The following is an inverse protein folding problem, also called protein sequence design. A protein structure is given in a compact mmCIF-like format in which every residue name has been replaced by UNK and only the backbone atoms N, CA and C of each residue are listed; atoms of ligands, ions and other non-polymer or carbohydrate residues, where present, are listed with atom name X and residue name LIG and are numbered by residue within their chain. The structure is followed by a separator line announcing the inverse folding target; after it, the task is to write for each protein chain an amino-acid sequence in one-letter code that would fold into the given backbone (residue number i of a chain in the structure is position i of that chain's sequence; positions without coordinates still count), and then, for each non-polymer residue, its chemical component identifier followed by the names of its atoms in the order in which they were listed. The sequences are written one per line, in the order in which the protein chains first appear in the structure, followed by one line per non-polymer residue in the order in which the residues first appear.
data_IF_221428606476
#
_entry.id   IF_221428606476
#
_cell.length_a   1.000
_cell.length_b   1.000
_cell.length_c   1.000
_cell.angle_alpha   90.00
_cell.angle_beta   90.00
_cell.angle_gamma   90.00
#
_symmetry.space_group_name_H-M   'P 1'
#
loop_
_entity.id
_entity.type
_entity.pdbx_description
1 polymer ?
#
# COMPACT_ATOMS: atom_id res chain seq x y z
N UNK A 1 -7.15 -7.85 15.78
CA UNK A 1 -5.99 -7.45 15.35
C UNK A 1 -6.29 -8.61 13.88
N UNK A 2 -6.06 -7.79 12.46
CA UNK A 2 -5.51 -8.62 11.31
C UNK A 2 -4.18 -8.86 11.34
N UNK A 3 -3.51 -10.28 11.31
CA UNK A 3 -2.05 -10.32 11.13
C UNK A 3 -1.65 -10.92 9.50
N UNK A 4 -0.98 -10.24 9.09
CA UNK A 4 -0.77 -10.31 7.69
C UNK A 4 0.80 -10.95 7.33
N UNK A 5 1.59 -11.48 6.76
CA UNK A 5 2.44 -11.75 6.51
C UNK A 5 3.32 -10.47 5.56
N UNK A 6 4.69 -10.11 6.21
CA UNK A 6 5.16 -9.22 5.30
C UNK A 6 5.69 -9.30 4.16
N UNK A 7 6.06 -10.53 3.42
CA UNK A 7 6.64 -11.07 2.59
C UNK A 7 6.08 -12.63 2.42
N UNK A 8 5.33 -12.87 2.21
CA UNK A 8 4.70 -14.66 1.78
C UNK A 8 5.81 -15.16 0.70
N UNK A 9 6.40 -14.36 -0.18
CA UNK A 9 7.21 -15.34 -0.99
C UNK A 9 8.68 -15.39 -0.17
N UNK A 10 8.79 -14.65 0.51
CA UNK A 10 10.38 -15.32 1.49
C UNK A 10 10.25 -15.85 2.98
N UNK A 11 8.40 -16.13 3.00
CA UNK A 11 8.03 -17.22 4.35
C UNK A 11 7.99 -18.55 2.77
N UNK A 12 7.59 -18.22 1.94
CA UNK A 12 7.64 -20.08 1.61
C UNK A 12 9.11 -20.43 1.03
N UNK A 13 9.58 -19.57 0.60
CA UNK A 13 11.24 -20.04 0.37
C UNK A 13 12.31 -20.34 1.45
N UNK A 14 11.79 -19.65 2.63
CA UNK A 14 12.80 -19.98 3.80
C UNK A 14 12.01 -21.60 4.40
N UNK A 15 10.87 -21.75 4.64
CA UNK A 15 10.04 -22.64 4.64
C UNK A 15 10.78 -23.93 4.17
N UNK A 16 10.50 -23.84 2.66
CA UNK A 16 10.92 -25.23 2.09
C UNK A 16 12.80 -25.17 1.76
N UNK A 17 13.57 -24.00 2.14
CA UNK A 17 14.79 -24.36 2.46
C UNK A 17 15.25 -25.08 3.59
N UNK A 18 14.64 -24.61 4.80
CA UNK A 18 14.84 -25.33 6.34
C UNK A 18 14.07 -26.60 6.34
N UNK A 19 13.09 -26.95 5.54
CA UNK A 19 12.45 -28.13 5.49
C UNK A 19 13.03 -29.00 4.60
N UNK A 20 13.67 -28.82 3.25
CA UNK A 20 14.21 -29.49 2.92
C UNK A 20 16.01 -29.64 3.26
N UNK A 21 16.48 -28.73 3.81
CA UNK A 21 17.49 -28.68 4.28
C UNK A 21 17.60 -30.01 5.45
N UNK A 22 16.55 -29.67 6.46
CA UNK A 22 16.43 -30.57 7.32
C UNK A 22 16.54 -31.98 6.90
N UNK A 23 15.55 -32.46 6.10
CA UNK A 23 15.22 -33.93 5.71
C UNK A 23 16.72 -33.91 5.36
N UNK A 24 17.59 -33.49 3.95
CA UNK A 24 18.47 -33.84 3.81
C UNK A 24 19.78 -34.20 4.86
N UNK A 25 19.96 -33.25 5.89
CA UNK A 25 20.37 -33.43 6.75
C UNK A 25 20.58 -34.97 7.65
N UNK A 26 18.80 -35.38 8.27
CA UNK A 26 18.50 -36.18 8.29
C UNK A 26 18.62 -37.84 7.67
N UNK A 27 18.71 -37.60 6.66
CA UNK A 27 19.38 -38.79 5.33
C UNK A 27 20.91 -38.50 5.39
N UNK A 28 21.54 -38.16 5.10
CA UNK A 28 22.88 -37.97 5.75
C UNK A 28 22.97 -38.69 7.04
N UNK A 29 22.79 -38.23 7.98
CA UNK A 29 22.76 -38.87 9.32
C UNK A 29 22.26 -40.44 9.27
N UNK A 30 21.10 -40.57 8.71
CA UNK A 30 20.94 -41.72 8.89
C UNK A 30 21.65 -42.95 8.04
N UNK A 31 22.07 -42.56 6.61
CA UNK A 31 22.99 -43.49 6.15
C UNK A 31 24.81 -43.35 7.03
N UNK A 32 24.93 -42.16 7.50
CA UNK A 32 26.30 -42.84 7.99
C UNK A 32 25.98 -43.29 9.53
N UNK A 33 24.98 -43.96 9.98
CA UNK A 33 24.74 -44.78 10.96
C UNK A 33 25.04 -44.22 12.49
N UNK A 34 24.79 -42.95 12.38
CA UNK A 34 25.14 -42.42 13.96
C UNK A 34 24.21 -43.18 14.96
N UNK A 35 25.31 -43.76 15.95
CA UNK A 35 24.80 -44.77 16.85
C UNK A 35 23.62 -43.80 17.77
N UNK A 36 23.23 -43.05 17.71
CA UNK A 36 22.14 -42.04 18.56
C UNK A 36 20.79 -42.79 18.24
N UNK A 37 20.19 -42.64 19.60
CA UNK A 37 18.81 -42.60 19.21
C UNK A 37 18.67 -42.15 18.31
N UNK A 38 17.29 -42.86 17.50
CA UNK A 38 16.59 -42.07 15.80
C UNK A 38 15.77 -40.87 16.30
N UNK A 39 15.27 -40.61 17.27
CA UNK A 39 14.90 -39.56 17.70
C UNK A 39 16.06 -38.24 17.85
N UNK A 40 17.09 -38.27 18.58
CA UNK A 40 18.29 -37.74 18.71
C UNK A 40 18.83 -37.10 17.62
N UNK A 41 19.22 -38.27 16.59
CA UNK A 41 20.06 -38.20 15.09
C UNK A 41 18.53 -37.11 14.29
N UNK A 42 17.49 -37.53 14.02
CA UNK A 42 16.12 -36.20 13.49
C UNK A 42 16.35 -35.00 14.25
N UNK A 43 16.39 -34.77 15.14
CA UNK A 43 16.57 -33.58 15.99
C UNK A 43 17.60 -32.93 15.62
N UNK A 44 19.01 -33.64 15.74
CA UNK A 44 19.64 -33.32 15.79
C UNK A 44 19.76 -32.06 13.78
N UNK A 45 19.45 -33.35 13.45
CA UNK A 45 19.39 -33.17 11.61
C UNK A 45 18.82 -32.09 11.15
N UNK A 46 17.47 -32.17 12.11
CA UNK A 46 16.50 -30.83 11.61
C UNK A 46 17.12 -29.23 11.94
N UNK A 47 17.51 -29.52 13.40
CA UNK A 47 18.14 -28.16 13.72
C UNK A 47 19.38 -27.74 13.01
N UNK A 48 20.19 -28.72 12.70
CA UNK A 48 21.62 -28.46 11.48
C UNK A 48 20.98 -28.25 10.23
N UNK A 49 20.39 -28.50 9.65
CA UNK A 49 19.78 -28.70 8.17
C UNK A 49 18.80 -27.16 8.44
N UNK A 50 17.85 -27.56 9.06
CA UNK A 50 17.17 -26.08 9.48
C UNK A 50 17.76 -24.74 9.66
N UNK A 51 18.53 -24.66 10.20
CA UNK A 51 19.74 -23.60 10.59
C UNK A 51 20.67 -23.36 9.31
N UNK A 52 20.89 -24.34 8.43
CA UNK A 52 21.97 -23.97 7.13
C UNK A 52 20.49 -23.65 5.91
N UNK A 53 19.16 -24.07 6.23
CA UNK A 53 18.78 -23.37 5.13
C UNK A 53 18.12 -22.11 5.34
N UNK A 54 17.98 -21.91 6.81
CA UNK A 54 17.58 -20.08 7.05
C UNK A 54 18.47 -19.38 6.90
N UNK A 55 19.90 -20.16 7.02
CA UNK A 55 21.03 -19.04 6.51
C UNK A 55 21.29 -18.78 5.48
N UNK A 56 21.25 -19.66 4.62
CA UNK A 56 21.59 -19.75 3.08
C UNK A 56 19.93 -18.55 2.21
N UNK A 57 18.73 -18.48 3.20
CA UNK A 57 17.43 -17.52 3.04
C UNK A 57 17.77 -16.53 3.10
N UNK A 58 18.63 -15.93 4.17
CA UNK A 58 18.44 -15.14 4.74
C UNK A 58 19.22 -13.90 3.70
N UNK A 59 18.55 -12.88 3.83
CA UNK A 59 19.55 -11.66 2.82
C UNK A 59 20.47 -11.34 4.01
N UNK A 60 21.98 -10.53 3.44
CA UNK A 60 22.71 -9.95 4.31
C UNK A 60 22.34 -8.55 4.87
N UNK A 61 22.43 -8.52 6.34
CA UNK A 61 22.07 -6.90 6.52
C UNK A 61 22.46 -5.99 6.14
N UNK A 62 21.86 -4.73 5.54
CA UNK A 62 22.55 -3.55 4.80
C UNK A 62 23.99 -3.23 5.55
N UNK A 63 24.79 -3.22 5.03
CA UNK A 63 26.61 -3.21 5.58
C UNK A 63 26.90 -4.70 6.23
N UNK A 64 25.84 -5.84 6.39
CA UNK A 64 26.86 -6.71 6.31
C UNK A 64 28.45 -7.38 5.89
N UNK A 65 28.97 -7.26 6.18
CA UNK A 65 30.75 -7.64 6.01
C UNK A 65 30.46 -9.05 5.44
N UNK A 66 31.28 -9.83 4.88
CA UNK A 66 31.90 -10.86 4.27
C UNK A 66 31.53 -12.53 5.93
N UNK A 67 32.03 -11.73 7.02
CA UNK A 67 32.01 -12.21 7.95
C UNK A 67 30.45 -12.54 8.70
N UNK A 68 29.53 -11.38 8.26
CA UNK A 68 28.45 -12.16 8.68
C UNK A 68 27.47 -13.60 8.38
N UNK A 69 27.48 -13.77 7.32
CA UNK A 69 27.10 -15.60 7.08
C UNK A 69 28.03 -16.14 8.34
N UNK A 70 29.64 -16.43 8.04
CA UNK A 70 30.20 -17.10 9.32
C UNK A 70 29.81 -17.25 10.15
N UNK A 71 29.37 -15.98 10.91
CA UNK A 71 28.93 -15.25 12.53
C UNK A 71 27.45 -16.56 12.54
N UNK A 72 26.73 -15.79 11.73
CA UNK A 72 25.65 -16.94 11.93
C UNK A 72 25.23 -18.42 11.68
N UNK A 73 26.24 -18.37 10.79
CA UNK A 73 26.66 -20.35 10.81
C UNK A 73 26.85 -20.41 11.66
N UNK A 74 28.13 -20.27 12.65
CA UNK A 74 28.68 -20.81 13.87
C UNK A 74 27.86 -20.58 15.04
N UNK A 75 27.34 -19.43 15.24
CA UNK A 75 26.07 -18.80 16.09
C UNK A 75 25.30 -20.30 16.30
N UNK A 76 24.57 -20.31 15.14
CA UNK A 76 23.47 -21.53 14.71
C UNK A 76 24.13 -22.56 14.83
N UNK A 77 25.20 -23.28 14.44
CA UNK A 77 25.90 -24.34 15.10
C UNK A 77 25.84 -25.05 16.53
N UNK A 78 26.18 -23.61 16.76
CA UNK A 78 26.65 -23.79 18.55
C UNK A 78 25.76 -23.69 19.24
N UNK A 79 24.11 -23.42 19.00
CA UNK A 79 23.19 -23.23 19.47
C UNK A 79 22.99 -24.90 19.33
N UNK A 80 23.15 -25.56 18.16
CA UNK A 80 22.33 -26.53 17.89
C UNK A 80 23.16 -28.00 18.78
N UNK A 81 24.07 -27.54 18.66
CA UNK A 81 25.12 -28.93 19.71
C UNK A 81 25.11 -28.38 20.97
N UNK A 82 24.89 -27.13 21.30
CA UNK A 82 24.05 -26.84 22.87
C UNK A 82 23.21 -27.75 23.36
N UNK A 83 21.68 -27.24 22.44
CA UNK A 83 20.76 -28.14 22.95
C UNK A 83 20.63 -29.35 22.52
N UNK A 84 21.41 -30.04 20.96
CA UNK A 84 21.73 -31.92 21.62
C UNK A 84 22.43 -32.13 22.65
N UNK A 85 23.52 -31.50 23.02
CA UNK A 85 24.51 -31.89 24.50
C UNK A 85 23.05 -31.95 25.39
N UNK A 86 22.25 -30.78 25.65
CA UNK A 86 21.44 -30.94 27.00
C UNK A 86 20.06 -32.46 26.76
N UNK A 87 19.91 -32.61 25.29
CA UNK A 87 18.85 -33.66 25.48
C UNK A 87 19.53 -34.71 25.29
N UNK A 88 20.85 -34.88 24.66
CA UNK A 88 21.95 -36.26 25.26
C UNK A 88 22.04 -36.60 26.53
N UNK A 89 22.10 -35.48 27.74
CA UNK A 89 22.18 -35.41 28.99
C UNK A 89 20.99 -36.12 29.64
N UNK A 90 19.98 -34.98 29.19
CA UNK A 90 18.76 -35.14 30.10
C UNK A 90 18.45 -36.96 29.85
N UNK A 91 18.63 -37.63 28.57
CA UNK A 91 18.43 -38.94 28.33
C UNK A 91 19.42 -39.87 29.19
N UNK A 92 20.71 -39.50 29.72
CA UNK A 92 21.17 -40.23 29.98
C UNK A 92 20.98 -39.95 31.92
N UNK A 93 20.56 -38.99 32.34
CA UNK A 93 19.79 -39.01 33.50
C UNK A 93 18.56 -39.73 33.61
N UNK A 94 17.89 -40.29 32.99
CA UNK A 94 16.74 -40.70 32.93
C UNK A 94 15.30 -39.74 32.44
N UNK A 95 15.84 -38.99 32.51
CA UNK A 95 14.38 -37.43 32.33
C UNK A 95 13.28 -38.26 31.37
N UNK A 96 13.79 -39.28 30.48
CA UNK A 96 12.80 -39.44 29.62
C UNK A 96 12.32 -38.86 28.49
N UNK A 97 10.78 -38.41 28.38
CA UNK A 97 10.27 -37.88 27.76
C UNK A 97 10.02 -36.74 27.84
N UNK A 98 9.93 -36.34 29.11
CA UNK A 98 10.10 -34.40 29.92
C UNK A 98 11.28 -33.55 29.83
N UNK A 99 12.71 -34.59 29.75
CA UNK A 99 13.72 -34.47 29.15
C UNK A 99 14.00 -34.02 27.95
N UNK A 100 13.12 -34.43 26.90
CA UNK A 100 13.22 -34.40 25.28
C UNK A 100 12.53 -33.30 25.21
N UNK A 101 11.04 -33.12 25.78
CA UNK A 101 10.48 -31.84 25.75
C UNK A 101 11.26 -30.47 25.99
N UNK A 102 11.80 -31.01 27.33
CA UNK A 102 12.56 -29.28 28.09
C UNK A 102 13.75 -29.18 27.00
N UNK A 103 14.55 -30.43 26.19
CA UNK A 103 15.62 -30.15 25.02
C UNK A 103 14.77 -29.49 23.99
N UNK A 104 14.00 -29.67 23.72
CA UNK A 104 13.56 -29.20 22.19
C UNK A 104 12.80 -27.90 22.12
N UNK A 105 12.07 -27.40 23.60
CA UNK A 105 11.42 -26.43 23.86
C UNK A 105 13.29 -25.37 24.26
N UNK A 106 13.69 -25.94 24.78
CA UNK A 106 14.93 -24.62 25.22
C UNK A 106 15.95 -24.91 24.02
N UNK A 107 15.98 -25.63 22.90
CA UNK A 107 16.59 -25.60 21.83
C UNK A 107 15.96 -24.82 20.66
N UNK A 108 14.48 -24.79 20.83
CA UNK A 108 13.73 -24.01 20.13
C UNK A 108 14.07 -22.71 20.42
N UNK A 109 13.65 -22.51 22.07
CA UNK A 109 13.72 -21.23 22.26
C UNK A 109 15.34 -20.13 21.84
N UNK A 110 16.40 -20.88 22.13
CA UNK A 110 17.29 -20.66 21.53
C UNK A 110 17.50 -20.40 20.24
N UNK A 111 17.06 -21.25 19.43
CA UNK A 111 17.02 -20.82 17.90
C UNK A 111 15.97 -19.45 17.99
N UNK A 112 14.83 -19.41 18.38
CA UNK A 112 13.88 -18.43 18.18
C UNK A 112 14.62 -17.44 18.32
N UNK A 113 16.16 -17.15 19.74
CA UNK A 113 16.53 -16.40 20.29
C UNK A 113 17.18 -15.48 19.48
N UNK A 114 18.20 -16.70 18.47
CA UNK A 114 18.95 -16.55 17.45
C UNK A 114 18.08 -15.61 16.29
N UNK A 115 16.88 -16.13 15.82
CA UNK A 115 15.93 -15.54 14.71
C UNK A 115 16.26 -14.26 15.16
N UNK A 116 15.63 -13.87 16.15
CA UNK A 116 15.19 -12.24 16.69
C UNK A 116 16.36 -11.24 17.04
N UNK A 117 17.45 -11.82 16.94
CA UNK A 117 18.10 -10.98 17.26
C UNK A 117 18.30 -9.39 16.41
N UNK A 118 17.91 -9.66 14.82
CA UNK A 118 18.22 -8.37 13.99
C UNK A 118 16.96 -7.38 14.31
N UNK A 119 16.29 -7.63 14.73
CA UNK A 119 14.90 -6.51 14.75
C UNK A 119 14.86 -6.17 16.11
N UNK A 120 16.12 -5.18 16.73
CA UNK A 120 16.14 -4.00 18.08
C UNK A 120 15.18 -3.83 18.15
N UNK A 121 14.11 -2.85 17.33
CA UNK A 121 13.42 -2.01 17.76
C UNK A 121 11.90 -2.45 18.45
N UNK A 122 11.34 -3.81 18.77
CA UNK A 122 10.52 -4.46 19.11
C UNK A 122 10.50 -4.87 20.17
N UNK A 123 10.71 -4.87 21.56
CA UNK A 123 11.14 -5.87 22.57
C UNK A 123 9.80 -6.62 22.73
N UNK A 124 8.70 -6.45 22.71
CA UNK A 124 7.41 -7.26 22.84
C UNK A 124 7.37 -8.38 21.72
N UNK A 125 8.28 -8.21 20.51
CA UNK A 125 7.91 -9.31 19.29
C UNK A 125 8.44 -10.63 19.46
N UNK A 126 10.10 -9.96 20.30
CA UNK A 126 10.81 -10.99 20.76
C UNK A 126 10.78 -12.08 21.78
N UNK A 127 9.94 -11.49 22.79
CA UNK A 127 9.51 -12.86 23.96
C UNK A 127 8.47 -13.66 23.11
N UNK A 128 7.57 -13.04 22.45
CA UNK A 128 6.20 -13.51 21.37
C UNK A 128 7.10 -14.57 20.55
N UNK A 129 7.83 -14.49 19.92
CA UNK A 129 8.63 -15.26 19.02
C UNK A 129 9.68 -16.35 20.21
N UNK A 130 10.28 -15.79 21.17
CA UNK A 130 11.36 -17.16 21.41
C UNK A 130 10.04 -18.10 22.51
N UNK A 131 9.07 -17.47 23.00
CA UNK A 131 7.74 -18.90 23.21
C UNK A 131 7.06 -19.21 22.35
N UNK A 132 7.07 -18.74 21.57
CA UNK A 132 6.69 -19.50 19.95
C UNK A 132 7.10 -20.62 19.63
N UNK A 133 8.68 -20.25 19.51
CA UNK A 133 9.66 -21.11 19.35
C UNK A 133 9.75 -22.40 19.99
N UNK A 134 9.52 -21.86 21.37
CA UNK A 134 10.31 -22.86 22.40
C UNK A 134 9.31 -24.24 22.18
N UNK A 135 7.49 -23.16 22.70
CA UNK A 135 6.18 -24.07 22.37
C UNK A 135 6.11 -25.10 21.55
N UNK A 136 6.64 -24.33 19.88
CA UNK A 136 6.66 -25.35 18.75
C UNK A 136 7.80 -26.56 18.99
N UNK A 137 8.88 -26.33 19.83
CA UNK A 137 10.38 -27.02 19.84
C UNK A 137 9.70 -28.56 20.43
N UNK A 138 9.05 -27.41 21.77
CA UNK A 138 8.47 -28.70 23.02
C UNK A 138 7.24 -29.88 21.78
N UNK A 139 5.98 -29.48 21.62
CA UNK A 139 5.12 -29.86 21.27
C UNK A 139 5.56 -31.21 19.53
N UNK A 140 6.90 -30.49 18.76
CA UNK A 140 7.30 -31.12 17.78
C UNK A 140 8.42 -32.30 18.40
N UNK A 141 9.11 -32.25 19.53
CA UNK A 141 9.46 -33.15 20.57
C UNK A 141 8.69 -34.50 21.01
N UNK A 142 7.39 -34.00 21.40
CA UNK A 142 6.78 -35.07 21.44
C UNK A 142 5.87 -35.75 20.55
N UNK A 143 5.61 -34.91 19.21
CA UNK A 143 5.02 -35.52 18.18
C UNK A 143 6.43 -36.39 17.65
N UNK A 144 7.30 -36.30 17.77
CA UNK A 144 8.77 -37.18 17.37
C UNK A 144 8.73 -38.37 17.70
N UNK A 145 8.44 -37.84 19.33
CA UNK A 145 8.46 -39.57 20.23
C UNK A 145 7.28 -40.57 19.96
N UNK A 146 6.02 -39.68 19.05
CA UNK A 146 5.20 -40.91 18.82
C UNK A 146 5.59 -41.45 17.30
N UNK A 147 5.98 -40.81 16.58
CA UNK A 147 6.25 -41.10 14.79
C UNK A 147 7.91 -42.37 15.10
N UNK A 148 8.38 -41.83 15.79
CA UNK A 148 9.96 -42.53 16.13
C UNK A 148 9.38 -44.16 16.69
N UNK A 149 8.66 -44.19 17.78
CA UNK A 149 7.87 -45.22 18.09
C UNK A 149 6.86 -46.15 16.83
N UNK A 150 6.22 -45.32 15.74
CA UNK A 150 5.76 -45.89 15.27
C UNK A 150 6.69 -46.63 14.25
N UNK A 151 7.51 -45.96 14.00
CA UNK A 151 8.52 -45.97 12.64
C UNK A 151 9.89 -47.25 13.20
N UNK A 152 9.70 -47.68 14.12
CA UNK A 152 10.62 -48.74 15.28
C UNK A 152 9.10 -49.69 15.05
N UNK A 153 8.12 -49.89 14.83
CA UNK A 153 7.26 -50.76 14.79
C UNK A 153 7.36 -51.62 13.05
N UNK A 154 7.63 -50.76 12.54
CA UNK A 154 6.70 -51.24 10.92
C UNK A 154 8.36 -51.61 9.84
N UNK A 155 9.21 -51.74 10.87
CA UNK A 155 10.66 -51.97 9.90
C UNK A 155 11.13 -51.32 9.13
N UNK A 156 10.53 -49.59 9.02
CA UNK A 156 10.97 -48.74 7.67
C UNK A 156 12.68 -48.47 7.81
N UNK A 157 13.37 -47.93 6.89
CA UNK A 157 14.81 -47.78 6.84
C UNK A 157 14.94 -46.64 7.58
N UNK A 158 15.87 -46.97 8.28
CA UNK A 158 16.40 -46.05 9.69
C UNK A 158 17.05 -44.17 8.73
N UNK A 159 16.93 -44.57 7.41
CA UNK A 159 17.47 -43.53 6.95
C UNK A 159 16.71 -42.51 6.28
N UNK A 160 15.18 -43.22 5.95
CA UNK A 160 14.18 -42.55 5.51
C UNK A 160 12.93 -41.95 6.49
N UNK A 161 13.65 -42.58 8.02
CA UNK A 161 12.77 -42.16 9.06
C UNK A 161 13.41 -40.84 9.34
N UNK A 162 14.39 -41.41 9.11
CA UNK A 162 15.62 -39.58 9.73
C UNK A 162 15.04 -38.54 9.52
N UNK A 163 15.11 -39.09 7.86
CA UNK A 163 14.78 -37.69 6.57
C UNK A 163 13.25 -37.21 7.17
N UNK A 164 12.73 -38.31 6.96
CA UNK A 164 11.24 -37.40 7.30
C UNK A 164 10.76 -36.79 8.66
N UNK A 165 11.04 -37.78 9.28
CA UNK A 165 11.13 -36.78 10.89
C UNK A 165 11.64 -35.24 10.82
N UNK A 166 13.45 -35.51 10.59
CA UNK A 166 13.75 -34.39 10.59
C UNK A 166 12.98 -32.86 9.59
N UNK A 167 12.48 -33.73 7.90
CA UNK A 167 11.46 -32.91 7.99
C UNK A 167 10.13 -32.11 8.38
N UNK A 168 9.45 -32.79 9.48
CA UNK A 168 8.46 -32.37 9.74
C UNK A 168 8.88 -31.75 10.68
N UNK A 169 10.27 -31.94 11.18
CA UNK A 169 10.47 -30.84 12.73
C UNK A 169 11.09 -29.63 11.72
N UNK A 170 11.71 -29.35 10.76
CA UNK A 170 12.22 -28.51 9.88
C UNK A 170 10.88 -27.28 9.32
N UNK A 171 9.88 -28.24 9.39
CA UNK A 171 8.58 -27.39 9.03
C UNK A 171 8.17 -26.56 10.16
N UNK A 172 8.30 -27.32 11.58
CA UNK A 172 8.04 -26.81 13.04
C UNK A 172 8.67 -25.59 12.75
N UNK A 173 10.06 -25.57 12.58
CA UNK A 173 11.08 -24.69 13.20
C UNK A 173 10.91 -23.89 11.91
N UNK A 174 10.64 -23.77 10.97
CA UNK A 174 9.61 -22.80 9.84
C UNK A 174 8.71 -21.92 10.19
N UNK A 175 7.62 -22.79 10.69
CA UNK A 175 6.50 -22.33 11.08
C UNK A 175 6.98 -21.47 12.06
N UNK A 176 7.45 -21.60 13.48
CA UNK A 176 8.26 -20.70 14.33
C UNK A 176 9.14 -19.40 13.78
N UNK A 177 10.12 -19.79 12.92
CA UNK A 177 10.44 -18.63 12.15
C UNK A 177 9.48 -17.75 11.08
N UNK A 178 8.88 -18.19 10.51
CA UNK A 178 7.57 -17.39 9.91
C UNK A 178 6.49 -16.41 11.08
N UNK A 179 6.62 -16.94 12.24
CA UNK A 179 5.80 -16.18 13.35
C UNK A 179 6.49 -14.92 13.42
N UNK A 180 7.67 -14.64 13.19
CA UNK A 180 8.15 -13.14 13.09
C UNK A 180 8.22 -12.54 11.73
N UNK A 181 7.74 -12.91 10.85
CA UNK A 181 7.46 -12.43 9.55
C UNK A 181 5.81 -11.86 9.26
N UNK A 182 5.46 -12.15 10.65
CA UNK A 182 3.70 -12.07 10.92
C UNK A 182 3.80 -10.62 11.35
N UNK A 183 3.61 -9.48 10.34
CA UNK A 183 3.16 -8.13 11.35
C UNK A 183 1.64 -7.87 11.32
N UNK A 184 1.60 -6.82 12.23
CA UNK A 184 0.00 -6.22 12.20
C UNK A 184 0.08 -5.98 10.59
N UNK A 185 -1.25 -6.22 10.32
CA UNK A 185 -1.78 -5.69 9.15
C UNK A 185 -1.36 -3.57 8.99
N UNK A 186 -0.45 -3.28 7.82
CA UNK A 186 0.03 -2.20 8.29
C UNK A 186 -1.36 -1.28 7.39
N UNK A 187 -1.49 -0.64 8.48
CA UNK A 187 -2.25 0.42 8.79
C UNK A 187 -3.14 1.15 7.08
N UNK A 188 -4.19 0.80 6.78
CA UNK A 188 -4.40 1.03 5.18
C UNK A 188 -3.98 2.81 5.10
N UNK A 189 -4.08 3.27 6.32
CA UNK A 189 -4.18 4.79 6.38
C UNK A 189 -2.71 5.06 5.94
N UNK A 190 -1.78 4.53 6.51
CA UNK A 190 -0.63 4.70 6.14
C UNK A 190 -0.11 4.18 4.68
N UNK A 191 -0.39 3.46 4.30
CA UNK A 191 -0.13 2.91 3.05
C UNK A 191 -0.60 4.33 2.58
N UNK A 192 -1.95 4.38 2.75
CA UNK A 192 -2.59 5.52 1.36
C UNK A 192 -1.66 7.29 1.64
N UNK A 193 -1.12 7.02 3.19
CA UNK A 193 0.10 8.47 3.61
C UNK A 193 1.24 8.30 2.77
N UNK A 194 1.34 6.98 2.42
CA UNK A 194 2.88 7.07 1.75
C UNK A 194 2.62 7.36 0.48
N UNK A 195 1.53 6.96 -0.11
CA UNK A 195 1.26 7.02 -1.41
C UNK A 195 0.86 8.70 -1.96
N UNK A 196 -0.21 9.48 -0.95
CA UNK A 196 0.19 10.84 -1.57
C UNK A 196 1.14 11.24 -1.15
N UNK A 197 2.15 11.70 -0.33
CA UNK A 197 3.06 11.90 0.05
C UNK A 197 4.18 12.50 -0.58
N UNK A 198 3.96 11.20 -1.88
CA UNK A 198 5.45 11.26 -2.92
C UNK A 198 4.92 12.58 -3.95
N UNK A 199 3.96 12.52 -3.80
CA UNK A 199 3.43 13.44 -4.96
C UNK A 199 3.44 15.15 -4.72
N UNK A 200 3.14 15.33 -3.55
CA UNK A 200 3.05 16.69 -2.80
C UNK A 200 4.19 17.71 -3.22
N UNK A 201 3.54 19.32 -3.38
CA UNK A 201 4.62 19.92 -2.90
C UNK A 201 5.17 20.30 -1.25
N UNK A 202 6.16 20.56 -1.27
CA UNK A 202 6.81 20.81 -0.16
C UNK A 202 5.96 21.40 1.21
N UNK A 203 5.14 22.57 0.87
CA UNK A 203 4.38 23.05 1.91
C UNK A 203 2.77 22.18 2.24
N UNK A 204 2.45 22.00 1.35
CA UNK A 204 1.32 20.87 1.71
C UNK A 204 1.93 19.62 2.09
N UNK A 205 2.90 18.91 1.87
CA UNK A 205 3.35 17.40 2.71
C UNK A 205 3.85 18.12 3.73
N UNK A 206 4.50 19.44 4.14
CA UNK A 206 4.62 19.78 5.97
C UNK A 206 3.32 19.70 6.73
N UNK A 207 2.31 20.32 6.17
CA UNK A 207 0.59 19.75 6.78
C UNK A 207 0.41 18.96 6.87
N UNK A 208 0.30 17.95 5.72
CA UNK A 208 -0.28 16.54 6.30
C UNK A 208 0.99 15.49 6.87
N UNK A 209 2.45 15.71 6.91
CA UNK A 209 3.11 15.17 7.77
C UNK A 209 2.69 15.66 9.12
N UNK A 210 1.96 16.92 9.48
CA UNK A 210 1.50 17.64 10.50
C UNK A 210 0.10 16.76 11.04
N UNK A 211 -0.21 16.71 10.12
CA UNK A 211 -1.82 16.19 10.75
C UNK A 211 -1.70 14.70 11.11
N UNK A 212 -0.62 14.13 10.09
CA UNK A 212 -0.20 12.47 10.74
C UNK A 212 0.39 12.52 12.04
N UNK A 213 1.04 13.22 12.46
CA UNK A 213 1.69 13.04 13.65
C UNK A 213 0.62 13.49 14.68
N UNK A 214 -0.13 14.25 14.76
CA UNK A 214 -1.30 14.32 15.76
C UNK A 214 -2.20 13.52 15.60
N UNK A 215 -2.71 12.51 14.62
CA UNK A 215 -3.44 11.38 14.67
C UNK A 215 -2.59 10.39 15.02
N UNK A 216 -0.92 10.58 15.20
CA UNK A 216 -0.34 9.19 15.86
C UNK A 216 -0.80 9.98 17.47
N UNK A 217 -0.25 10.86 17.77
CA UNK A 217 -0.32 11.23 19.44
C UNK A 217 -2.18 11.23 19.87
N UNK A 218 -2.71 11.62 18.96
CA UNK A 218 -4.55 10.97 19.46
C UNK A 218 -4.58 9.71 19.95
N UNK A 219 -4.00 8.93 18.78
CA UNK A 219 -4.06 7.59 18.96
C UNK A 219 -2.83 6.66 20.53
N UNK A 220 -2.11 7.12 20.57
CA UNK A 220 -1.62 7.24 21.60
C UNK A 220 -2.21 7.71 22.97
N UNK A 221 -2.84 8.58 22.91
CA UNK A 221 -3.47 9.23 24.17
C UNK A 221 -5.00 8.16 24.28
N UNK A 222 -5.55 8.38 23.43
CA UNK A 222 -6.60 7.31 23.95
C UNK A 222 -6.43 5.43 24.30
N UNK A 223 -5.17 5.27 23.73
CA UNK A 223 -4.56 4.17 24.23
C UNK A 223 -4.20 4.31 25.51
N UNK A 224 -3.50 5.04 26.17
CA UNK A 224 -3.33 5.20 27.28
C UNK A 224 -4.10 5.82 28.58
N UNK A 225 -5.26 6.19 28.01
CA UNK A 225 -6.71 6.34 28.81
C UNK A 225 -7.53 5.25 29.36
N UNK A 226 -7.33 4.67 30.60
CA UNK A 226 -7.98 3.51 31.13
C UNK A 226 -9.26 3.99 31.70
N UNK A 227 -9.60 5.55 31.65
CA UNK A 227 -10.89 6.15 32.48
C UNK A 227 -11.89 5.76 31.40
N UNK A 228 -11.65 6.23 30.21
CA UNK A 228 -11.98 6.53 28.78
C UNK A 228 -13.08 4.92 28.80
N UNK A 229 -14.62 4.84 27.94
CA UNK A 229 -15.38 4.22 27.78
C UNK A 229 -14.76 3.27 26.53
N UNK A 230 -14.89 2.18 26.28
CA UNK A 230 -14.90 1.58 25.02
C UNK A 230 -15.25 1.96 23.68
N UNK A 231 -16.64 2.05 24.27
CA UNK A 231 -17.54 2.69 23.52
C UNK A 231 -16.82 4.47 22.69
N UNK A 232 -16.83 5.11 23.98
CA UNK A 232 -16.27 6.78 23.28
C UNK A 232 -14.68 6.84 22.69
N UNK A 233 -13.71 5.21 23.13
CA UNK A 233 -12.80 5.56 22.58
C UNK A 233 -12.81 5.01 20.89
N UNK A 234 -13.70 4.52 21.00
CA UNK A 234 -13.80 3.80 19.47
C UNK A 234 -14.39 4.47 18.49
N UNK A 235 -15.97 5.39 18.93
CA UNK A 235 -16.21 6.43 18.27
C UNK A 235 -14.65 7.58 18.04
N UNK A 236 -13.96 7.94 19.06
CA UNK A 236 -12.97 8.79 18.68
C UNK A 236 -12.46 8.47 17.95
N UNK A 237 -11.57 7.26 17.77
CA UNK A 237 -10.75 7.06 16.91
C UNK A 237 -11.41 6.57 15.22
N UNK A 238 -12.63 6.69 15.26
CA UNK A 238 -13.42 6.53 13.90
C UNK A 238 -13.57 7.56 13.51
N UNK A 239 -13.73 9.13 14.37
CA UNK A 239 -13.91 10.15 14.14
C UNK A 239 -12.34 10.69 13.31
N UNK A 240 -11.81 10.15 14.40
CA UNK A 240 -9.92 10.80 13.80
C UNK A 240 -9.21 9.90 12.71
N UNK A 241 -10.05 8.81 12.35
CA UNK A 241 -9.68 7.65 10.79
C UNK A 241 -10.57 8.69 9.57
N UNK A 242 -11.64 9.29 9.80
CA UNK A 242 -12.16 9.89 9.02
C UNK A 242 -11.80 11.36 8.74
N UNK A 243 -11.17 11.53 10.17
CA UNK A 243 -10.50 13.38 9.60
C UNK A 243 -9.16 12.71 8.86
N UNK A 244 -8.34 11.88 8.88
CA UNK A 244 -7.23 12.09 8.37
C UNK A 244 -7.50 11.52 7.07
N UNK A 245 -8.43 10.71 6.83
CA UNK A 245 -8.91 9.91 5.16
C UNK A 245 -9.31 11.04 4.57
N UNK A 246 -9.94 12.04 4.81
CA UNK A 246 -10.18 13.29 4.54
C UNK A 246 -9.25 14.30 3.78
N UNK A 247 -8.52 14.54 5.14
CA UNK A 247 -7.14 15.15 4.87
C UNK A 247 -6.57 14.56 3.90
N UNK A 248 -5.70 13.05 3.87
CA UNK A 248 -5.48 12.30 2.43
C UNK A 248 -5.94 13.20 0.75
N UNK A 249 -7.16 12.51 1.22
CA UNK A 249 -8.25 12.78 -0.01
C UNK A 249 -8.09 14.19 -0.47
N UNK A 250 -8.52 15.01 0.37
CA UNK A 250 -8.08 16.54 -0.27
C UNK A 250 -6.35 16.57 -0.63
N UNK A 251 -5.58 16.20 -0.18
CA UNK A 251 -4.27 16.08 -0.52
C UNK A 251 -4.11 15.72 -1.76
N UNK A 252 -4.34 14.44 -1.87
CA UNK A 252 -4.61 13.87 -3.36
C UNK A 252 -5.15 15.06 -4.63
N UNK A 253 -6.31 15.40 -3.73
CA UNK A 253 -6.92 16.42 -5.10
C UNK A 253 -5.97 17.44 -5.30
N UNK A 254 -5.60 17.87 -4.41
CA UNK A 254 -4.39 19.10 -4.07
C UNK A 254 -3.49 18.99 -5.39
N UNK A 255 -3.02 17.75 -5.24
CA UNK A 255 -1.31 17.39 -6.09
C UNK A 255 -2.34 16.84 -7.27
N UNK A 256 -3.09 16.43 -7.67
CA UNK A 256 -3.21 16.44 -9.00
C UNK A 256 -3.59 17.83 -9.56
N UNK A 257 -4.61 18.78 -9.20
CA UNK A 257 -4.71 20.22 -9.80
C UNK A 257 -3.31 20.98 -10.16
N UNK A 258 -2.22 20.75 -9.02
CA UNK A 258 -1.08 20.70 -9.04
C UNK A 258 -0.25 20.69 -10.12
N UNK A 259 -0.42 19.16 -10.12
CA UNK A 259 0.53 18.42 -11.45
C UNK A 259 0.18 18.98 -12.85
N UNK A 260 -1.34 19.10 -13.06
CA UNK A 260 -2.17 19.69 -14.08
C UNK A 260 -1.71 21.16 -14.44
N UNK A 261 -2.20 21.87 -13.63
CA UNK A 261 -1.35 23.73 -13.59
C UNK A 261 0.20 23.32 -13.99
N UNK A 262 0.93 22.74 -13.41
CA UNK A 262 2.50 22.70 -14.21
C UNK A 262 2.52 22.22 -14.92
N UNK A 263 1.76 21.17 -15.97
CA UNK A 263 2.07 21.05 -17.08
C UNK A 263 2.37 21.92 -18.07
N UNK A 264 3.11 21.54 -18.94
CA UNK A 264 4.15 22.17 -19.82
C UNK A 264 2.75 22.57 -21.21
N UNK A 265 1.73 22.15 -21.50
CA UNK A 265 0.24 22.10 -21.99
C UNK A 265 -0.28 23.59 -21.32
N UNK A 266 -0.34 23.73 -20.28
CA UNK A 266 -1.17 25.17 -19.64
C UNK A 266 -0.37 25.89 -19.39
N UNK A 267 0.92 25.93 -19.06
CA UNK A 267 1.87 27.10 -19.45
C UNK A 267 1.37 27.82 -20.84
N UNK A 268 1.90 27.00 -22.02
CA UNK A 268 1.82 27.01 -23.20
C UNK A 268 0.36 27.92 -23.61
N UNK A 269 -0.58 28.10 -23.26
CA UNK A 269 -2.01 28.47 -22.82
C UNK A 269 -1.76 30.15 -23.66
N UNK A 270 -1.09 30.79 -22.57
CA UNK A 270 -0.85 31.93 -22.57
C UNK A 270 -0.47 32.64 -23.97
N UNK A 271 0.52 32.22 -23.97
CA UNK A 271 1.81 31.91 -25.05
C UNK A 271 0.67 31.88 -26.65
N UNK A 272 -0.08 31.16 -26.61
CA UNK A 272 -0.73 30.87 -28.14
C UNK A 272 -2.18 31.71 -28.00
N UNK A 273 -2.41 31.98 -26.73
CA UNK A 273 -3.52 33.06 -26.76
C UNK A 273 -2.80 34.03 -27.49
N UNK A 274 -1.99 35.00 -26.70
CA UNK A 274 -0.61 36.08 -27.28
C UNK A 274 -0.27 35.96 -28.98
N UNK A 275 -0.11 34.88 -29.78
CA UNK A 275 0.17 34.87 -30.58
C UNK A 275 -1.37 34.69 -31.73
N UNK A 276 -1.83 33.87 -31.39
CA UNK A 276 -3.83 34.30 -32.09
C UNK A 276 -4.40 35.43 -32.00
N UNK A 277 -4.20 36.07 -30.76
CA UNK A 277 -4.47 37.37 -31.17
C UNK A 277 -3.81 38.60 -32.24
N UNK A 278 -2.49 38.71 -31.71
CA UNK A 278 -1.54 38.79 -32.87
C UNK A 278 -1.63 38.71 -34.47
N UNK A 279 -1.98 37.13 -34.38
CA UNK A 279 -2.45 36.80 -36.07
C UNK A 279 -3.53 37.13 -36.40
N UNK A 280 -4.83 37.64 -35.61
CA UNK A 280 -5.78 38.26 -36.13
C UNK A 280 -5.86 39.40 -36.01
N UNK A 281 -5.05 40.31 -35.30
CA UNK A 281 -5.12 41.80 -35.61
C UNK A 281 -4.40 42.10 -37.33
N UNK A 282 -3.37 41.10 -37.67
CA UNK A 282 -3.13 41.17 -38.77
C UNK A 282 -3.87 41.02 -39.85
N UNK A 283 -4.32 39.80 -39.40
CA UNK A 283 -5.10 38.96 -40.61
C UNK A 283 -6.31 39.93 -41.51
N UNK A 284 -6.25 40.44 -42.66
CA UNK A 284 -7.63 41.06 -43.46
C UNK A 284 -8.58 40.30 -43.92
N UNK A 285 -8.43 38.74 -44.26
CA UNK A 285 -9.26 37.90 -45.02
C UNK A 285 -10.10 37.59 -43.58
N UNK A 286 -11.34 38.04 -43.99
CA UNK A 286 -12.41 37.56 -43.70
C UNK A 286 -12.86 36.04 -42.63
N UNK A 287 -11.89 35.40 -43.92
CA UNK A 287 -12.59 33.66 -43.59
C UNK A 287 -11.42 33.44 -42.56
N UNK A 288 -10.39 33.42 -42.84
CA UNK A 288 -9.18 33.14 -41.93
C UNK A 288 -9.68 34.08 -40.70
N UNK A 289 -9.99 35.26 -40.50
CA UNK A 289 -10.43 36.12 -38.86
C UNK A 289 -11.19 35.15 -38.71
N UNK A 290 -12.92 34.39 -39.00
CA UNK A 290 -13.27 34.13 -38.72
C UNK A 290 -12.86 32.81 -38.23
N UNK A 291 -11.84 31.67 -38.74
CA UNK A 291 -11.15 30.61 -38.01
C UNK A 291 -10.19 30.92 -36.77
N UNK A 292 -9.43 32.27 -36.63
CA UNK A 292 -8.58 32.64 -35.66
C UNK A 292 -9.54 33.10 -34.84
N UNK A 293 -10.62 33.86 -34.89
CA UNK A 293 -11.67 34.54 -33.46
C UNK A 293 -12.45 33.22 -32.74
N UNK A 294 -12.71 31.97 -33.49
CA UNK A 294 -12.68 30.65 -32.69
C UNK A 294 -11.94 30.03 -31.92
N UNK A 295 -10.41 29.84 -32.90
CA UNK A 295 -9.55 29.34 -31.84
C UNK A 295 -9.49 30.22 -30.62
N UNK A 296 -9.26 31.50 -30.68
CA UNK A 296 -9.25 32.52 -29.94
C UNK A 296 -10.27 32.21 -28.24
N UNK A 297 -11.36 32.21 -29.00
CA UNK A 297 -12.46 32.14 -27.96
C UNK A 297 -12.46 30.65 -27.03
N UNK A 298 -11.89 29.53 -27.85
CA UNK A 298 -11.43 28.49 -27.08
C UNK A 298 -10.56 28.28 -26.52
N UNK A 299 -9.52 28.84 -26.94
CA UNK A 299 -8.39 28.97 -25.64
C UNK A 299 -8.42 30.19 -24.22
N UNK A 300 -9.82 31.08 -24.58
CA UNK A 300 -9.75 31.68 -23.65
C UNK A 300 -10.67 31.16 -22.89
N UNK A 301 -11.53 30.41 -23.22
CA UNK A 301 -12.46 29.08 -22.34
C UNK A 301 -11.53 28.35 -21.60
N UNK A 302 -10.10 27.65 -22.26
CA UNK A 302 -8.83 26.92 -21.88
C UNK A 302 -8.51 27.66 -20.85
N UNK A 303 -8.03 29.11 -20.34
CA UNK A 303 -7.81 30.17 -19.46
C UNK A 303 -8.24 30.16 -18.42
N UNK A 304 -9.88 30.22 -18.70
CA UNK A 304 -10.73 30.53 -18.06
C UNK A 304 -11.01 28.99 -16.87
N UNK A 305 -10.47 27.95 -17.17
CA UNK A 305 -10.75 26.65 -16.68
C UNK A 305 -9.68 26.78 -16.14
N UNK A 306 -8.34 27.14 -16.48
CA UNK A 306 -7.22 27.16 -15.45
C UNK A 306 -7.20 27.85 -14.25
N UNK A 307 -7.95 29.03 -14.40
CA UNK A 307 -8.01 30.22 -13.26
C UNK A 307 -9.31 29.31 -12.63
N UNK A 308 -10.11 28.78 -12.71
CA UNK A 308 -10.83 27.53 -12.27
C UNK A 308 -9.71 26.58 -11.17
N UNK A 309 -9.26 26.17 -12.17
CA UNK A 309 -8.04 24.73 -11.05
C UNK A 309 -7.42 25.92 -10.20
N UNK A 310 -6.96 27.00 -10.27
CA UNK A 310 -6.16 27.59 -9.43
C UNK A 310 -6.79 28.08 -8.12
N UNK A 311 -8.10 28.38 -8.49
CA UNK A 311 -9.28 28.75 -7.37
C UNK A 311 -9.58 27.06 -6.54
N UNK A 312 -9.72 26.13 -7.45
CA UNK A 312 -9.72 24.82 -7.32
C UNK A 312 -8.87 24.41 -5.86
N UNK A 313 -7.60 24.77 -6.40
CA UNK A 313 -5.92 24.46 -5.58
C UNK A 313 -6.03 25.10 -4.14
N UNK A 314 -6.49 26.48 -4.35
CA UNK A 314 -6.43 27.21 -2.80
C UNK A 314 -7.24 27.26 -1.84
N UNK A 315 -8.72 26.55 -2.62
CA UNK A 315 -9.72 25.73 -1.92
C UNK A 315 -9.68 24.32 -0.84
N UNK A 316 -8.30 23.55 -1.63
CA UNK A 316 -7.96 22.47 -1.42
C UNK A 316 -7.11 22.53 -0.23
N UNK A 317 -6.17 23.35 -0.41
CA UNK A 317 -5.92 24.30 0.84
C UNK A 317 -6.30 24.40 2.22
N UNK A 318 -7.23 25.28 1.55
CA UNK A 318 -8.00 26.18 2.89
C UNK A 318 -8.37 24.76 4.17
N UNK A 319 -8.82 23.73 3.07
CA UNK A 319 -9.97 22.66 3.50
C UNK A 319 -8.51 21.83 4.28
N UNK A 320 -7.19 21.60 3.89
CA UNK A 320 -6.47 20.69 4.66
C UNK A 320 -6.01 21.54 6.10
N UNK A 321 -6.25 22.81 5.98
CA UNK A 321 -5.89 23.87 6.81
C UNK A 321 -6.40 23.26 7.84
N UNK A 322 -8.37 23.71 7.62
CA UNK A 322 -9.78 23.29 8.52
C UNK A 322 -9.35 21.64 8.81
N UNK A 323 -8.87 20.90 8.19
CA UNK A 323 -8.75 19.76 8.75
C UNK A 323 -7.86 19.47 9.98
N UNK A 324 -6.75 19.91 9.60
CA UNK A 324 -5.79 20.34 10.42
C UNK A 324 -6.32 20.77 11.80
N UNK A 325 -6.98 21.77 11.78
CA UNK A 325 -7.45 22.75 13.06
C UNK A 325 -8.58 21.77 13.42
N UNK A 326 -9.28 20.58 12.98
CA UNK A 326 -10.38 19.55 13.87
C UNK A 326 -9.62 18.51 14.14
N UNK A 327 -8.82 18.67 13.79
CA UNK A 327 -7.53 17.17 14.55
C UNK A 327 -6.81 17.71 15.29
N UNK A 328 -6.52 19.13 15.92
CA UNK A 328 -5.86 19.88 16.87
C UNK A 328 -6.56 20.00 17.87
N UNK A 329 -7.61 20.31 17.26
CA UNK A 329 -8.94 20.06 18.46
C UNK A 329 -9.47 18.67 19.27
N UNK A 330 -9.50 18.32 18.18
CA UNK A 330 -9.70 16.82 18.77
C UNK A 330 -8.96 16.36 19.78
N UNK A 331 -7.39 16.59 19.22
CA UNK A 331 -6.43 16.27 20.09
C UNK A 331 -6.71 16.97 21.93
N UNK A 332 -6.86 18.29 21.55
CA UNK A 332 -7.35 18.99 22.86
C UNK A 332 -8.33 18.48 23.39
N UNK A 333 -9.36 18.09 22.72
CA UNK A 333 -10.53 17.49 23.37
C UNK A 333 -10.23 16.30 24.25
N UNK A 334 -9.29 14.92 23.71
CA UNK A 334 -9.03 14.11 24.02
C UNK A 334 -7.68 14.34 25.23
N UNK A 335 -7.49 15.35 25.07
CA UNK A 335 -6.27 15.64 26.36
C UNK A 335 -7.62 15.63 27.65
N UNK A 336 -8.18 16.92 27.55
CA UNK A 336 -8.84 17.53 28.39
C UNK A 336 -9.77 15.80 28.61
N UNK A 337 -10.47 15.32 28.32
CA UNK A 337 -11.16 13.85 28.54
C UNK A 337 -10.43 13.61 30.04
N UNK A 338 -9.18 13.43 29.80
CA UNK A 338 -8.50 13.01 31.47
C UNK A 338 -8.36 14.10 32.51
N UNK A 339 -8.71 15.24 32.07
CA UNK A 339 -8.90 16.02 33.30
C UNK A 339 -10.64 16.85 33.77
N UNK A 340 -11.23 16.62 32.81
CA UNK A 340 -12.71 17.40 32.52
C UNK A 340 -13.73 16.77 32.80
N UNK A 341 -14.65 16.62 32.57
CA UNK A 341 -16.65 16.43 32.64
C UNK A 341 -16.44 15.51 30.93
N UNK A 342 -16.99 14.45 31.39
CA UNK A 342 -17.38 13.07 29.98
C UNK A 342 -18.24 13.54 29.30
N UNK A 343 -19.17 14.34 29.92
CA UNK A 343 -20.29 14.94 28.71
C UNK A 343 -20.05 15.58 27.92
N UNK A 344 -18.83 17.01 28.37
CA UNK A 344 -18.43 17.76 27.46
C UNK A 344 -18.14 17.09 26.29
N UNK A 345 -16.70 16.09 26.59
CA UNK A 345 -16.35 15.34 25.33
C UNK A 345 -17.24 15.02 24.12
N UNK A 346 -18.19 13.86 24.76
CA UNK A 346 -19.14 14.20 23.44
C UNK A 346 -19.31 14.80 23.07
N UNK A 347 -20.05 16.22 23.48
CA UNK A 347 -20.50 16.91 22.39
C UNK A 347 -19.66 17.77 21.78
N UNK A 348 -18.07 17.80 22.06
CA UNK A 348 -16.76 18.50 21.45
C UNK A 348 -17.03 17.01 20.44
N UNK A 349 -16.67 16.20 20.09
CA UNK A 349 -16.38 14.87 19.40
C UNK A 349 -17.67 14.94 18.01
N UNK A 350 -18.84 15.27 18.75
CA UNK A 350 -19.97 15.70 17.95
C UNK A 350 -19.67 16.35 16.98
N UNK A 351 -19.79 17.56 17.59
CA UNK A 351 -19.37 18.98 17.41
C UNK A 351 -18.35 18.87 15.97
N UNK A 352 -16.69 18.17 16.05
CA UNK A 352 -15.88 17.65 15.56
C UNK A 352 -16.30 17.26 14.03
N UNK A 353 -16.96 15.84 14.55
CA UNK A 353 -17.96 14.94 13.23
C UNK A 353 -19.25 15.58 12.55
N UNK A 354 -19.65 16.46 12.67
CA UNK A 354 -20.59 17.37 12.19
C UNK A 354 -19.68 18.71 11.08
N UNK A 355 -18.95 19.31 12.06
CA UNK A 355 -17.99 19.86 11.06
C UNK A 355 -16.94 19.28 10.03
N UNK A 356 -16.56 17.99 10.12
CA UNK A 356 -16.08 17.33 9.17
C UNK A 356 -16.57 16.86 8.27
N UNK A 357 -18.02 16.53 8.49
CA UNK A 357 -19.05 16.39 7.37
C UNK A 357 -19.56 17.31 6.47
N UNK A 358 -19.80 18.56 7.20
CA UNK A 358 -20.04 19.85 6.67
C UNK A 358 -19.21 19.87 5.52
N UNK A 359 -17.59 19.79 6.15
CA UNK A 359 -16.42 20.36 4.91
C UNK A 359 -15.93 19.42 4.01
N UNK A 360 -16.61 17.79 4.32
CA UNK A 360 -16.39 16.99 3.20
C UNK A 360 -17.95 17.00 2.22
N UNK A 361 -18.65 17.60 2.48
CA UNK A 361 -20.01 17.85 1.84
C UNK A 361 -20.01 19.34 0.88
N UNK A 362 -19.34 19.96 1.39
CA UNK A 362 -19.41 21.40 1.48
C UNK A 362 -17.47 21.34 -0.12
N UNK A 363 -16.74 20.14 -0.13
CA UNK A 363 -15.39 19.82 -1.42
C UNK A 363 -16.71 19.24 -2.23
N UNK A 364 -17.16 17.92 -1.90
CA UNK A 364 -17.97 17.83 -2.96
C UNK A 364 -18.83 18.18 -3.99
N UNK A 365 -19.57 19.01 -3.14
CA UNK A 365 -20.60 19.92 -3.69
C UNK A 365 -19.53 21.35 -4.70
N UNK A 366 -18.58 21.24 -4.12
CA UNK A 366 -17.41 21.98 -4.99
C UNK A 366 -16.91 21.93 -6.34
N UNK A 367 -16.32 19.91 -5.82
CA UNK A 367 -15.97 19.16 -6.97
C UNK A 367 -16.75 19.23 -8.37
N UNK A 368 -18.73 18.90 -7.82
CA UNK A 368 -19.65 18.68 -8.64
C UNK A 368 -20.06 20.47 -9.23
N UNK A 369 -19.72 20.90 -8.95
CA UNK A 369 -20.07 22.50 -9.31
C UNK A 369 -19.29 23.35 -10.41
N UNK A 370 -17.81 22.67 -10.30
CA UNK A 370 -16.49 22.21 -11.16
C UNK A 370 -16.68 22.04 -12.23
N UNK A 371 -17.10 20.40 -12.31
CA UNK A 371 -17.56 19.42 -13.10
C UNK A 371 -18.51 19.90 -14.13
N UNK A 372 -19.68 21.04 -13.78
CA UNK A 372 -20.54 21.15 -14.47
C UNK A 372 -20.45 21.88 -14.72
N UNK A 373 -19.77 23.71 -14.36
CA UNK A 373 -19.18 24.49 -15.35
C UNK A 373 -18.20 24.09 -16.61
N UNK A 374 -17.34 23.24 -16.20
CA UNK A 374 -16.44 22.56 -17.26
C UNK A 374 -17.76 21.89 -18.27
N UNK A 375 -18.70 20.94 -17.99
CA UNK A 375 -19.11 20.52 -18.83
C UNK A 375 -20.30 21.61 -20.11
N UNK A 376 -20.69 22.76 -19.05
CA UNK A 376 -21.22 24.17 -20.05
C UNK A 376 -20.32 24.51 -20.57
N UNK A 377 -19.13 25.04 -20.73
CA UNK A 377 -17.99 25.79 -21.10
C UNK A 377 -18.09 24.83 -22.28
N UNK A 378 -17.86 22.90 -22.42
CA UNK A 378 -17.72 22.59 -23.56
C UNK A 378 -19.02 22.72 -24.35
N UNK A 379 -20.25 22.70 -23.80
CA UNK A 379 -21.35 22.33 -24.29
C UNK A 379 -21.79 23.90 -25.23
N UNK A 380 -21.57 25.04 -24.62
CA UNK A 380 -21.29 26.21 -25.32
C UNK A 380 -20.94 26.70 -26.62
N UNK A 381 -18.90 25.96 -26.28
CA UNK A 381 -18.36 26.35 -26.91
C UNK A 381 -18.80 25.30 -28.43
N UNK A 382 -19.22 23.71 -27.97
CA UNK A 382 -20.03 23.22 -29.09
C UNK A 382 -21.25 23.78 -29.61
N UNK A 383 -21.97 24.58 -29.14
CA UNK A 383 -23.47 24.96 -29.47
C UNK A 383 -22.91 26.11 -30.24
N UNK A 384 -21.87 27.13 -30.02
CA UNK A 384 -21.11 28.35 -31.39
C UNK A 384 -20.40 27.79 -32.27
N UNK A 385 -19.69 26.54 -32.56
CA UNK A 385 -19.44 26.10 -33.47
C UNK A 385 -20.64 25.48 -34.42
N UNK A 386 -21.50 24.95 -33.95
CA UNK A 386 -23.01 24.61 -34.89
C UNK A 386 -23.54 25.90 -34.99
N UNK A 387 -24.01 26.68 -34.32
CA UNK A 387 -24.17 28.15 -35.00
C UNK A 387 -23.40 29.15 -36.26
N UNK A 388 -21.82 28.91 -35.69
CA UNK A 388 -20.91 29.12 -36.83
C UNK A 388 -21.30 28.04 -38.33
N UNK A 389 -21.33 26.97 -38.22
CA UNK A 389 -21.21 26.13 -39.05
C UNK A 389 -22.34 26.40 -39.99
N UNK A 390 -23.41 26.37 -39.53
CA UNK A 390 -24.88 27.02 -39.81
C UNK A 390 -24.57 28.59 -40.80
N UNK A 391 -23.71 29.39 -40.58
CA UNK A 391 -24.10 30.42 -40.94
C UNK A 391 -22.80 30.34 -41.87
N UNK A 392 -21.62 29.35 -41.85
CA UNK A 392 -20.91 29.43 -43.03
C UNK A 392 -21.65 28.67 -44.18
N UNK A 393 -22.60 27.57 -44.07
CA UNK A 393 -23.38 26.94 -44.97
C UNK A 393 -24.30 28.08 -45.72
N UNK A 394 -25.29 28.57 -44.84
CA UNK A 394 -25.89 30.07 -45.36
C UNK A 394 -25.76 30.48 -46.02
N UNK A 395 -24.22 31.27 -46.24
CA UNK A 395 -23.19 32.18 -46.61
C UNK A 395 -23.11 31.46 -48.09
N UNK A 396 -22.42 30.41 -48.23
CA UNK A 396 -21.49 29.77 -49.02
C UNK A 396 -22.88 28.64 -49.77
N UNK A 397 -23.87 28.00 -49.53
CA UNK A 397 -25.19 27.87 -50.68
C UNK A 397 -25.97 28.66 -51.81
N UNK A 398 -25.52 30.33 -50.82
CA UNK A 398 -26.49 31.04 -51.72
C UNK A 398 -25.46 31.86 -53.35
N UNK A 399 -24.06 31.47 -53.08
CA UNK A 399 -23.59 31.56 -54.07
C UNK A 399 -23.13 30.57 -55.64
N UNK A 400 -23.61 29.30 -54.85
CA UNK A 400 -23.24 28.39 -55.88
C UNK A 400 -24.65 27.92 -56.64
N UNK A 401 -26.05 28.51 -55.82
CA UNK A 401 -27.38 28.34 -56.23
C UNK A 401 -27.60 29.16 -57.50
N UNK A 402 -26.87 30.66 -57.47
CA UNK A 402 -27.10 31.68 -58.24
C UNK A 402 -26.06 31.26 -59.72
N UNK A 403 -25.21 30.82 -59.34
CA UNK A 403 -24.25 30.77 -60.21
C UNK A 403 -24.58 29.57 -61.22
N UNK A 404 -25.68 28.65 -60.94
CA UNK A 404 -25.82 27.13 -61.44
C UNK A 404 -26.91 27.82 -61.95
N UNK A 405 -27.59 28.45 -61.64
CA UNK A 405 -29.02 28.74 -62.47
C UNK A 405 -28.60 29.78 -63.93
N UNK A 406 -27.41 31.03 -63.39
CA UNK A 406 -27.26 31.04 -64.92
C UNK A 406 -26.25 30.51 -65.90
N UNK A 407 -26.13 29.48 -65.08
CA UNK A 407 -25.16 28.50 -66.26
C UNK A 407 -26.44 27.66 -66.87
N UNK A 408 -27.72 27.65 -66.62
CA UNK A 408 -28.57 26.70 -67.54
C UNK A 408 -29.95 27.45 -68.55
N UNK A 409 -29.33 29.16 -68.34
CA UNK A 409 -30.29 29.73 -69.81
C UNK A 409 -29.29 30.02 -70.61
N UNK A 410 -28.70 29.06 -71.65
CA UNK A 410 -28.78 29.22 -72.55
C UNK A 410 -29.73 28.48 -73.95
N UNK A 411 -30.35 29.62 -75.68
CA UNK A 411 -31.04 29.16 -75.99
C UNK A 411 -31.47 28.40 -76.44
N UNK A 412 -32.28 27.27 -76.78
CA UNK A 412 -33.44 26.29 -77.42
C UNK A 412 -33.71 27.05 -78.63
N UNK A 413 -32.88 27.19 -79.56
CA UNK A 413 -33.01 27.64 -81.34
C UNK A 413 -32.15 26.70 -82.32
N UNK A 414 -33.01 26.21 -82.70
CA UNK A 414 -32.75 25.03 -84.08
C UNK A 414 -32.20 24.05 -84.13
N UNK A 415 -32.77 22.96 -84.23
CA UNK A 415 -32.71 22.05 -85.55
C UNK A 415 -34.19 21.33 -86.08
N UNK A 416 -34.29 21.80 -87.17
CA UNK A 416 -35.12 21.44 -88.16
C UNK A 416 -35.00 20.01 -88.55
N UNK A 417 -35.49 19.52 -89.07
CA UNK A 417 -36.06 18.45 -90.06
C UNK A 417 -34.94 17.14 -90.65
N UNK A 418 -35.45 16.11 -90.13
CA UNK A 418 -35.48 14.77 -91.58
C UNK A 418 -35.67 13.15 -90.41
N UNK A 419 -35.97 12.50 -91.40
CA UNK A 419 -37.22 12.12 -92.46
C UNK A 419 -37.92 10.53 -91.99
N UNK A 420 -38.90 10.73 -92.93
CA UNK A 420 -39.52 9.11 -93.52
C UNK A 420 -39.02 8.10 -92.89
N UNK A 421 -40.62 7.31 -92.53
CA UNK A 421 -40.37 6.06 -92.85
C UNK A 421 -41.84 5.83 -92.45
#
# INVERSE_FOLDING_TARGET
MTVVFRDPAAFFRETLAVTVGAAATGAVAGLAGVSAPLLAAAGASALLGGALGAAVTRAPPAGGGPGWAVRSVVGSVGGVVAGMGFAALSWRLGLGVSGAVAGGALGGAALGALLVVDDAARGGARAVGVLAAALAGGVGAAALDNAARFAASEAAPTALSTATLAGIFGLWIAAGAGARRLQPAPDPLAAKADDVMDGLAAPVRAKIAEGLSTWHEIGVALARDPAMDEATKAEATKQTRGLVDGLLETARTWGQIHDDLHSPKVKAVDDKLADLEQRLAATSDDVIRGHLGRALAALQAQRAAIDGLKLGMGRAEAAVDAQLALLERLRLAVAQHRVSDRERFHVELTAVAEQAGRLSDDLDALASAVAEAEALADRRALADVERGARRALAVGGVSVAEDAVAAHEEPALAVRGAAKG
#
